data_IF_834958843982
#
_entry.id   IF_834958843982
#
_cell.length_a   1.000
_cell.length_b   1.000
_cell.length_c   1.000
_cell.angle_alpha   90.00
_cell.angle_beta   90.00
_cell.angle_gamma   90.00
#
_symmetry.space_group_name_H-M   'P 1'
#
loop_
_entity.id
_entity.type
_entity.pdbx_description
1 polymer ?
#
# COMPACT_ATOMS: atom_id res chain seq x y z
N UNK A 1 -17.40 -1.94 29.24
CA UNK A 1 -17.96 -2.01 27.75
C UNK A 1 -18.30 -0.50 27.48
N UNK A 2 -18.34 -0.48 25.98
CA UNK A 2 -18.32 0.87 25.23
C UNK A 2 -19.60 1.30 25.35
N UNK A 3 -19.63 2.38 24.58
CA UNK A 3 -21.34 2.92 24.40
C UNK A 3 -22.22 2.51 23.97
N UNK A 4 -22.62 2.00 24.66
CA UNK A 4 -23.86 0.54 23.44
C UNK A 4 -24.64 1.44 22.85
N UNK A 5 -25.22 2.89 22.76
CA UNK A 5 -25.55 3.74 21.98
C UNK A 5 -24.88 4.64 21.03
N UNK A 6 -23.43 4.59 21.37
CA UNK A 6 -23.15 5.85 20.40
C UNK A 6 -22.57 5.76 19.20
N UNK A 7 -22.83 4.67 18.43
CA UNK A 7 -23.24 4.95 16.91
C UNK A 7 -24.28 5.82 16.68
N UNK A 8 -25.25 5.91 17.36
CA UNK A 8 -26.43 6.82 17.54
C UNK A 8 -26.30 8.46 18.17
N UNK A 9 -25.65 8.10 19.13
CA UNK A 9 -25.01 9.90 19.97
C UNK A 9 -25.01 10.42 18.97
N UNK A 10 -23.57 9.84 18.11
CA UNK A 10 -22.28 10.42 17.28
C UNK A 10 -22.27 9.83 16.12
N UNK A 11 -22.44 11.60 15.12
CA UNK A 11 -22.35 11.23 13.56
C UNK A 11 -20.87 10.59 13.52
N UNK A 12 -20.46 9.67 12.14
CA UNK A 12 -19.16 9.93 12.03
C UNK A 12 -18.59 10.85 11.33
N UNK A 13 -17.18 11.36 11.86
CA UNK A 13 -16.38 12.35 11.36
C UNK A 13 -15.28 11.41 10.91
N UNK A 14 -14.97 11.71 9.90
CA UNK A 14 -13.52 11.25 9.10
C UNK A 14 -12.12 12.43 9.22
N UNK A 15 -10.77 12.62 9.03
CA UNK A 15 -9.89 13.33 9.13
C UNK A 15 -10.17 14.01 7.88
N UNK A 16 -9.90 15.63 7.93
CA UNK A 16 -10.43 16.48 7.47
C UNK A 16 -9.10 16.46 6.34
N UNK A 17 -9.17 15.66 4.83
CA UNK A 17 -8.09 16.21 3.82
C UNK A 17 -7.83 17.55 3.54
N UNK A 18 -6.58 17.74 3.18
CA UNK A 18 -6.26 19.00 2.68
C UNK A 18 -7.04 19.03 1.16
N UNK A 19 -7.53 20.08 1.08
CA UNK A 19 -7.87 20.49 -0.52
C UNK A 19 -6.90 20.19 -1.69
N UNK A 20 -7.74 19.21 -2.35
CA UNK A 20 -6.82 18.80 -3.80
C UNK A 20 -5.93 19.73 -4.62
N UNK A 21 -6.35 21.23 -4.63
CA UNK A 21 -5.55 22.56 -5.31
C UNK A 21 -4.24 22.87 -4.54
N UNK A 22 -4.75 22.72 -3.10
CA UNK A 22 -3.51 22.95 -1.96
C UNK A 22 -2.41 21.43 -1.88
N UNK A 23 -3.09 20.71 -1.40
CA UNK A 23 -2.35 19.21 -1.48
C UNK A 23 -1.25 18.82 -2.63
N UNK A 24 -1.40 19.31 -3.44
CA UNK A 24 -0.72 19.02 -4.72
C UNK A 24 0.69 19.85 -4.56
N UNK A 25 0.80 20.33 -4.08
CA UNK A 25 1.75 21.56 -3.85
C UNK A 25 2.91 21.16 -2.90
N UNK A 26 3.06 20.12 -2.42
CA UNK A 26 3.92 19.58 -1.95
C UNK A 26 3.74 17.87 -1.47
N UNK A 27 4.75 17.16 -0.79
CA UNK A 27 4.60 15.64 -0.62
C UNK A 27 4.41 14.87 0.70
N UNK A 28 3.95 16.25 1.77
CA UNK A 28 3.27 15.70 2.64
C UNK A 28 2.57 14.85 2.90
N UNK A 29 1.63 14.54 4.20
CA UNK A 29 0.30 13.70 4.34
C UNK A 29 -0.49 14.61 4.47
N UNK A 30 -1.65 14.46 4.17
CA UNK A 30 -2.65 15.56 3.82
C UNK A 30 -3.76 15.56 4.87
N UNK A 31 -3.77 14.39 5.27
CA UNK A 31 -4.89 14.34 6.72
C UNK A 31 -4.70 14.99 7.80
N UNK A 32 -5.57 15.42 8.50
CA UNK A 32 -5.49 16.19 9.95
C UNK A 32 -6.40 15.62 10.55
N UNK A 33 -5.50 15.24 11.90
CA UNK A 33 -5.98 14.36 12.77
C UNK A 33 -6.75 15.29 13.44
N UNK A 34 -7.99 14.79 14.03
CA UNK A 34 -9.38 15.15 14.82
C UNK A 34 -8.80 15.82 16.15
N UNK A 35 -9.13 16.67 16.72
CA UNK A 35 -8.76 16.86 17.83
C UNK A 35 -9.47 15.34 18.58
N UNK A 36 -8.46 15.14 19.89
CA UNK A 36 -8.48 13.94 20.70
C UNK A 36 -9.38 13.73 21.55
N UNK A 37 -10.49 15.10 21.68
CA UNK A 37 -12.24 14.50 22.64
C UNK A 37 -12.97 14.16 21.15
N UNK A 38 -12.59 14.75 19.64
CA UNK A 38 -13.61 13.63 18.71
C UNK A 38 -12.98 13.09 18.40
N UNK A 39 -11.82 12.66 18.17
CA UNK A 39 -11.53 11.51 17.92
C UNK A 39 -11.86 9.88 19.41
N UNK A 40 -12.45 10.30 20.80
CA UNK A 40 -12.56 9.82 21.49
C UNK A 40 -14.05 9.63 21.30
N UNK A 41 -14.69 10.41 20.83
CA UNK A 41 -16.35 10.28 20.38
C UNK A 41 -16.84 9.62 19.10
N UNK A 42 -15.13 9.56 18.26
CA UNK A 42 -15.42 8.39 17.19
C UNK A 42 -15.60 7.08 17.69
N UNK A 43 -14.33 6.50 18.67
CA UNK A 43 -14.30 5.21 19.68
C UNK A 43 -15.35 5.24 20.46
N UNK A 44 -16.23 5.78 20.81
CA UNK A 44 -17.36 5.91 21.61
C UNK A 44 -18.46 5.16 20.37
N UNK A 45 -18.10 4.84 18.97
CA UNK A 45 -19.39 4.81 18.12
C UNK A 45 -19.13 2.93 17.96
N UNK A 46 -18.03 2.24 18.24
CA UNK A 46 -18.29 1.31 18.73
C UNK A 46 -19.06 0.65 19.64
N UNK A 47 -19.98 -0.07 19.11
CA UNK A 47 -21.14 -0.99 20.52
C UNK A 47 -20.51 -2.14 20.88
N UNK A 48 -19.45 -2.57 20.45
CA UNK A 48 -18.91 -4.05 21.16
C UNK A 48 -19.95 -4.91 21.27
N UNK A 49 -19.96 -5.22 19.56
CA UNK A 49 -20.84 -5.96 19.56
C UNK A 49 -20.79 -7.82 19.56
N UNK A 50 -21.74 -8.52 20.20
CA UNK A 50 -20.97 -9.49 20.57
C UNK A 50 -20.77 -10.65 19.03
N UNK A 51 -21.01 -10.39 17.69
CA UNK A 51 -20.34 -10.80 16.38
C UNK A 51 -19.38 -10.30 16.05
N UNK A 52 -18.38 -9.43 16.24
CA UNK A 52 -17.34 -8.72 15.84
C UNK A 52 -16.84 -8.85 14.41
N UNK A 53 -17.34 -8.96 13.51
CA UNK A 53 -16.85 -9.13 11.60
C UNK A 53 -15.70 -8.23 11.56
N UNK A 54 -15.53 -7.09 11.98
CA UNK A 54 -14.10 -6.45 12.27
C UNK A 54 -13.42 -6.73 11.93
N UNK A 55 -13.09 -7.60 13.24
CA UNK A 55 -12.23 -8.50 13.65
C UNK A 55 -11.89 -9.92 13.10
N UNK A 56 -12.55 -10.22 12.15
CA UNK A 56 -12.95 -11.81 11.92
C UNK A 56 -11.52 -12.49 11.00
N UNK A 57 -11.04 -11.71 9.73
CA UNK A 57 -10.28 -12.00 9.21
C UNK A 57 -10.41 -13.37 8.19
N UNK A 58 -12.02 -13.47 7.88
CA UNK A 58 -12.68 -14.41 7.08
C UNK A 58 -12.99 -14.41 5.56
N UNK A 59 -12.40 -15.45 4.93
CA UNK A 59 -12.09 -15.23 3.47
C UNK A 59 -13.34 -15.82 3.25
N UNK A 60 -14.48 -14.67 2.40
CA UNK A 60 -14.86 -14.84 1.80
C UNK A 60 -15.26 -14.56 0.20
N UNK A 61 -15.91 -15.52 -0.47
CA UNK A 61 -15.77 -15.23 -2.05
C UNK A 61 -14.52 -15.03 -2.59
N UNK A 62 -13.21 -15.22 -2.46
CA UNK A 62 -11.67 -14.99 -2.37
C UNK A 62 -11.39 -13.87 -2.14
N UNK A 63 -11.70 -13.16 -1.18
CA UNK A 63 -11.58 -11.74 -0.23
C UNK A 63 -11.50 -12.17 1.20
N UNK A 64 -10.42 -11.72 1.70
CA UNK A 64 -10.73 -11.32 3.08
C UNK A 64 -11.78 -10.20 3.51
N UNK A 65 -12.41 -10.62 4.54
CA UNK A 65 -13.89 -9.95 5.31
C UNK A 65 -12.91 -9.67 7.14
N UNK A 66 -12.88 -8.12 7.02
CA UNK A 66 -12.28 -8.05 8.77
C UNK A 66 -10.91 -7.98 8.51
N UNK A 67 -10.62 -7.71 10.04
CA UNK A 67 -8.93 -7.63 9.84
C UNK A 67 -8.71 -8.97 9.54
N UNK A 68 -6.90 -9.31 9.16
CA UNK A 68 -6.70 -10.81 8.45
C UNK A 68 -5.78 -11.06 9.96
N UNK A 69 -5.12 -9.58 10.69
CA UNK A 69 -4.32 -9.82 12.16
C UNK A 69 -5.39 -10.22 13.50
N UNK A 70 -6.47 -10.27 13.04
CA UNK A 70 -8.10 -10.16 13.96
C UNK A 70 -7.59 -9.38 15.34
N UNK A 71 -6.90 -8.02 14.96
CA UNK A 71 -6.84 -6.96 15.70
C UNK A 71 -8.28 -6.58 16.59
N UNK A 72 -7.74 -6.73 18.40
CA UNK A 72 -8.72 -6.48 19.12
C UNK A 72 -9.93 -5.54 19.23
N UNK A 73 -10.41 -4.96 17.71
CA UNK A 73 -10.90 -3.75 17.39
C UNK A 73 -11.48 -3.09 18.89
N UNK A 74 -13.00 -4.27 18.92
CA UNK A 74 -14.05 -3.48 20.22
C UNK A 74 -12.99 -2.98 21.61
N UNK A 75 -12.39 -3.76 21.84
CA UNK A 75 -11.51 -3.56 23.05
C UNK A 75 -10.53 -2.42 22.70
N UNK A 76 -9.80 -1.68 21.97
CA UNK A 76 -9.25 -0.56 22.21
C UNK A 76 -9.80 0.30 21.72
N UNK A 77 -11.13 0.26 20.59
CA UNK A 77 -11.78 1.11 20.67
C UNK A 77 -12.79 1.82 22.14
N UNK A 78 -12.99 0.98 22.55
CA UNK A 78 -13.28 1.29 24.03
C UNK A 78 -12.44 2.16 25.12
N UNK A 79 -11.15 1.25 25.02
CA UNK A 79 -10.05 2.21 25.79
C UNK A 79 -10.05 3.71 25.52
N UNK A 80 -9.70 3.91 23.92
CA UNK A 80 -9.61 4.89 23.36
C UNK A 80 -11.01 6.03 24.19
N UNK A 81 -12.29 5.61 23.89
CA UNK A 81 -13.25 6.33 24.54
C UNK A 81 -13.29 6.54 25.48
N UNK A 82 -12.65 5.53 27.35
CA UNK A 82 -12.39 6.16 27.69
C UNK A 82 -11.40 7.38 28.17
N UNK A 83 -10.62 7.34 27.60
CA UNK A 83 -8.89 8.00 28.01
C UNK A 83 -8.07 7.16 28.19
N UNK A 84 -8.07 5.89 28.14
CA UNK A 84 -7.52 5.41 29.11
C UNK A 84 -6.36 4.63 27.70
N UNK A 85 -5.23 5.95 27.26
CA UNK A 85 -4.59 5.83 25.76
C UNK A 85 -3.13 4.96 26.34
N UNK A 86 -2.86 4.86 27.18
CA UNK A 86 -2.14 3.76 27.13
C UNK A 86 -2.61 2.30 27.41
N UNK A 87 -3.29 2.03 27.79
CA UNK A 87 -3.94 0.44 27.48
C UNK A 87 -4.83 0.19 26.32
N UNK A 88 -4.59 1.57 25.42
CA UNK A 88 -5.17 1.13 24.36
C UNK A 88 -4.16 0.74 23.42
N UNK A 89 -2.70 1.57 23.77
CA UNK A 89 -1.76 1.43 22.76
C UNK A 89 -1.49 -0.30 22.97
N UNK A 90 -1.00 -0.59 24.08
CA UNK A 90 -1.06 -2.35 24.68
C UNK A 90 -1.65 -2.99 24.35
N UNK A 91 -3.23 -2.62 24.11
CA UNK A 91 -4.11 -3.58 23.54
C UNK A 91 -4.10 -3.80 21.91
N UNK A 92 -3.33 -2.54 21.33
CA UNK A 92 -3.24 -2.42 20.04
C UNK A 92 -2.08 -3.19 19.34
N UNK A 93 -0.92 -2.86 20.27
CA UNK A 93 0.40 -3.71 19.71
C UNK A 93 0.32 -5.23 20.04
N UNK A 94 -0.81 -5.34 20.95
CA UNK A 94 -0.46 -7.08 21.13
C UNK A 94 -1.36 -7.64 20.02
N UNK A 95 -1.74 -7.46 18.75
CA UNK A 95 -1.79 -8.05 17.57
C UNK A 95 -1.30 -7.45 16.19
N UNK A 96 -1.31 -5.76 15.92
CA UNK A 96 -0.56 -5.36 15.27
C UNK A 96 0.91 -4.43 15.80
N UNK A 97 1.74 -5.17 14.82
CA UNK A 97 3.05 -4.73 14.77
C UNK A 97 3.34 -3.32 14.36
N UNK A 98 2.89 -2.53 13.73
CA UNK A 98 3.34 -1.79 12.87
C UNK A 98 1.72 -0.33 12.39
N UNK A 99 0.99 -0.37 13.85
CA UNK A 99 -0.07 0.45 13.64
C UNK A 99 -0.25 1.66 12.97
N UNK A 100 1.29 2.40 12.81
CA UNK A 100 1.39 3.86 12.48
C UNK A 100 1.53 3.50 11.17
N UNK A 101 1.76 2.03 10.37
CA UNK A 101 1.88 1.88 8.78
C UNK A 101 0.54 1.63 8.54
N UNK A 102 -0.15 0.63 9.40
CA UNK A 102 -1.81 0.16 8.90
C UNK A 102 -2.49 1.17 9.27
N UNK A 103 -2.95 2.19 9.78
CA UNK A 103 -3.46 3.59 9.87
C UNK A 103 -3.51 4.21 8.87
N UNK A 104 -2.13 4.38 7.95
CA UNK A 104 -2.19 5.09 6.89
C UNK A 104 -2.26 4.40 5.54
N UNK A 105 -2.26 3.56 5.40
CA UNK A 105 -1.98 2.62 3.75
C UNK A 105 -2.94 1.47 3.68
N UNK A 106 -3.77 0.86 5.06
CA UNK A 106 -4.30 -0.73 5.06
C UNK A 106 -5.92 0.35 4.23
N UNK A 107 -6.52 -0.54 3.29
CA UNK A 107 -7.36 -0.10 3.09
C UNK A 107 -8.92 -0.56 4.08
N UNK A 108 -8.54 -0.68 5.10
CA UNK A 108 -9.53 -0.32 6.31
C UNK A 108 -10.34 -1.76 6.01
N UNK A 109 -10.26 -3.15 5.78
CA UNK A 109 -11.26 -4.38 5.80
C UNK A 109 -11.99 -4.11 6.99
N UNK A 110 -11.73 -4.14 8.21
CA UNK A 110 -12.13 -3.82 9.10
C UNK A 110 -13.98 -2.70 9.35
N UNK A 111 -12.85 -1.72 8.65
CA UNK A 111 -14.76 -1.00 8.59
C UNK A 111 -15.44 -1.49 7.77
N UNK A 112 -15.27 -1.93 6.38
CA UNK A 112 -15.99 -2.45 5.32
C UNK A 112 -16.90 -3.53 6.32
N UNK A 113 -16.22 -4.45 6.90
CA UNK A 113 -17.24 -5.41 7.74
C UNK A 113 -17.54 -5.20 9.32
N UNK A 114 -17.61 -3.98 9.98
CA UNK A 114 -18.52 -3.30 10.48
C UNK A 114 -19.49 -3.36 10.76
N UNK A 115 -20.28 -4.21 11.62
CA UNK A 115 -21.30 -4.06 11.75
C UNK A 115 -22.47 -2.92 12.03
N UNK A 116 -21.86 -2.06 12.16
CA UNK A 116 -22.47 -0.30 12.84
C UNK A 116 -22.90 0.03 11.00
N UNK A 117 -22.07 -0.66 9.97
CA UNK A 117 -22.27 -0.24 8.45
C UNK A 117 -23.51 -0.63 7.95
N UNK A 118 -24.45 -1.77 8.62
CA UNK A 118 -25.53 -2.16 7.85
C UNK A 118 -26.66 -1.60 8.37
N UNK A 119 -26.50 -0.27 9.04
CA UNK A 119 -28.13 0.68 9.05
C UNK A 119 -27.19 2.24 9.37
N UNK A 120 -26.14 2.41 8.71
CA UNK A 120 -25.51 3.51 9.06
C UNK A 120 -24.01 3.27 8.54
N UNK A 121 -23.39 4.21 9.53
CA UNK A 121 -21.80 5.24 8.98
C UNK A 121 -20.92 3.93 9.74
N UNK A 122 -19.67 3.14 9.48
CA UNK A 122 -19.19 1.81 10.17
C UNK A 122 -18.74 2.84 11.09
N UNK A 123 -18.30 1.92 12.16
CA UNK A 123 -16.54 2.84 12.84
C UNK A 123 -15.92 3.23 12.05
N UNK A 124 -14.96 4.66 12.31
CA UNK A 124 -13.59 4.85 11.49
C UNK A 124 -12.37 4.27 12.67
N UNK A 125 -12.39 2.89 12.83
CA UNK A 125 -11.56 2.65 12.91
C UNK A 125 -10.20 2.18 12.64
N UNK A 126 -9.76 2.65 11.74
CA UNK A 126 -8.53 3.05 10.71
C UNK A 126 -8.04 4.92 11.31
N UNK A 127 -8.99 6.00 11.65
CA UNK A 127 -8.11 6.86 12.56
C UNK A 127 -8.29 6.80 13.76
N UNK A 128 -8.98 5.57 14.23
CA UNK A 128 -8.96 5.30 16.09
C UNK A 128 -7.72 4.44 16.31
N UNK A 129 -7.17 3.66 15.28
CA UNK A 129 -5.54 2.71 15.21
C UNK A 129 -4.64 3.98 15.03
N UNK A 130 -4.43 4.94 14.25
CA UNK A 130 -3.80 6.21 13.88
C UNK A 130 -3.62 7.13 15.37
N UNK A 131 -4.81 7.60 15.71
CA UNK A 131 -4.74 8.55 17.28
C UNK A 131 -4.06 7.20 18.17
N UNK A 132 -4.15 5.90 18.27
CA UNK A 132 -3.58 5.49 19.59
C UNK A 132 -2.39 5.32 18.96
N UNK A 133 -1.77 4.90 18.23
CA UNK A 133 -0.12 4.91 17.93
C UNK A 133 0.73 6.22 17.72
N UNK A 134 0.11 6.97 17.14
CA UNK A 134 0.65 8.60 17.16
C UNK A 134 0.86 9.61 18.57
N UNK A 135 -0.26 9.35 19.36
CA UNK A 135 -0.58 9.28 21.22
C UNK A 135 0.54 8.59 22.12
N UNK A 136 0.69 7.55 21.67
CA UNK A 136 1.47 6.73 22.53
C UNK A 136 2.87 6.74 21.71
N UNK A 137 3.43 6.96 20.42
CA UNK A 137 4.83 7.75 20.60
C UNK A 137 4.80 9.15 20.83
N UNK A 138 4.19 9.86 20.98
CA UNK A 138 3.81 11.31 21.35
C UNK A 138 4.74 11.30 22.95
N UNK A 139 4.04 10.48 23.87
CA UNK A 139 3.78 10.61 25.52
C UNK A 139 4.86 9.54 26.01
N UNK A 140 5.54 8.75 24.81
CA UNK A 140 6.54 7.92 25.34
C UNK A 140 6.05 6.39 26.18
N UNK A 141 5.06 5.85 25.53
CA UNK A 141 4.50 4.96 25.72
C UNK A 141 4.86 3.43 24.82
N UNK A 142 5.72 3.90 23.58
CA UNK A 142 6.15 3.25 22.82
C UNK A 142 7.91 3.48 23.28
N UNK A 143 7.91 2.26 24.07
CA UNK A 143 9.52 1.61 24.64
C UNK A 143 9.97 0.63 23.94
N UNK A 144 11.25 0.69 23.82
CA UNK A 144 11.82 -0.85 23.09
C UNK A 144 11.83 -1.61 24.07
N UNK A 145 11.51 -2.70 23.55
CA UNK A 145 11.61 -4.12 24.32
C UNK A 145 12.72 -5.10 24.37
N UNK A 146 13.45 -4.54 25.05
CA UNK A 146 14.47 -6.25 24.90
C UNK A 146 14.59 -7.37 25.48
N UNK A 147 14.50 -8.51 25.12
CA UNK A 147 14.09 -9.90 25.70
C UNK A 147 15.34 -10.08 26.57
N UNK A 148 14.58 -9.80 28.09
CA UNK A 148 15.49 -10.48 29.11
C UNK A 148 16.34 -11.97 28.49
N UNK A 149 15.82 -12.76 28.32
CA UNK A 149 16.65 -13.85 27.63
C UNK A 149 16.98 -14.05 26.00
N UNK A 150 18.30 -13.99 25.78
CA UNK A 150 18.69 -14.32 24.57
C UNK A 150 18.55 -15.87 23.95
N UNK A 151 18.15 -16.66 23.44
CA UNK A 151 18.38 -17.58 22.72
C UNK A 151 19.47 -18.45 22.47
N UNK A 152 20.11 -17.95 21.90
CA UNK A 152 21.58 -17.96 21.23
C UNK A 152 21.53 -18.31 19.40
N UNK A 153 20.17 -18.23 19.21
CA UNK A 153 19.66 -18.43 18.17
C UNK A 153 19.82 -17.36 17.44
N UNK A 154 20.37 -17.32 16.24
CA UNK A 154 20.36 -16.45 14.78
C UNK A 154 19.52 -16.52 14.12
N UNK A 155 19.07 -15.42 13.46
CA UNK A 155 17.94 -15.69 12.26
C UNK A 155 18.58 -14.46 11.09
N UNK A 156 18.64 -15.14 10.19
CA UNK A 156 18.49 -13.54 8.92
C UNK A 156 17.28 -13.62 8.34
N UNK A 157 16.89 -12.55 8.36
CA UNK A 157 15.97 -11.81 7.35
C UNK A 157 16.25 -11.15 5.95
N UNK A 158 15.51 -11.73 5.27
CA UNK A 158 15.75 -11.66 3.67
C UNK A 158 14.91 -10.64 3.14
N UNK A 159 15.19 -9.77 3.10
CA UNK A 159 14.28 -7.96 2.79
C UNK A 159 13.34 -7.25 4.12
N UNK A 160 13.68 -5.95 4.07
CA UNK A 160 12.64 -5.33 4.95
C UNK A 160 12.07 -4.91 5.10
N UNK A 161 10.92 -4.97 3.86
CA UNK A 161 9.65 -4.88 3.57
C UNK A 161 8.37 -5.06 5.01
N UNK A 162 7.04 -4.52 4.52
CA UNK A 162 6.18 -5.05 5.66
C UNK A 162 6.58 -6.41 6.80
N UNK A 163 6.72 -7.48 5.67
CA UNK A 163 6.40 -8.77 6.19
C UNK A 163 7.90 -8.83 6.86
N UNK A 164 8.83 -8.52 6.42
CA UNK A 164 9.98 -8.88 6.74
C UNK A 164 10.58 -8.03 8.40
N UNK A 165 10.07 -6.59 7.98
CA UNK A 165 10.34 -6.39 9.33
C UNK A 165 9.02 -6.78 10.87
N UNK A 166 7.98 -7.54 10.53
CA UNK A 166 6.88 -7.97 11.61
C UNK A 166 7.87 -9.24 11.64
N UNK A 167 8.32 -9.70 11.00
CA UNK A 167 9.20 -11.19 11.67
C UNK A 167 10.48 -10.47 12.08
N UNK A 168 10.84 -9.74 11.88
CA UNK A 168 12.01 -9.37 12.79
C UNK A 168 12.02 -8.55 13.81
N UNK A 169 10.84 -8.43 14.26
CA UNK A 169 10.40 -7.74 15.30
C UNK A 169 9.40 -9.22 16.42
N UNK A 170 8.70 -9.73 16.27
CA UNK A 170 8.37 -11.07 16.74
C UNK A 170 9.23 -12.01 16.49
N UNK A 171 10.76 -12.58 16.37
CA UNK A 171 11.69 -12.80 16.46
C UNK A 171 12.30 -12.45 17.12
N UNK A 172 12.74 -10.72 17.63
CA UNK A 172 13.76 -10.39 18.23
C UNK A 172 13.15 -10.81 19.85
N UNK A 173 11.66 -10.11 19.64
CA UNK A 173 10.56 -10.44 21.17
C UNK A 173 10.57 -11.87 21.49
N UNK A 174 10.96 -12.80 21.07
CA UNK A 174 11.17 -13.96 21.40
C UNK A 174 12.63 -14.43 21.87
N UNK A 175 13.42 -13.42 21.83
CA UNK A 175 15.21 -13.60 22.29
C UNK A 175 15.87 -14.03 21.22
N UNK A 176 15.76 -14.56 19.95
CA UNK A 176 16.69 -14.73 18.63
C UNK A 176 17.49 -13.20 18.59
N UNK A 177 18.40 -13.44 18.03
CA UNK A 177 19.59 -12.38 17.33
C UNK A 177 18.81 -12.68 15.73
N UNK A 178 18.72 -11.22 15.41
CA UNK A 178 17.89 -10.75 14.25
C UNK A 178 18.69 -10.07 13.42
N UNK A 179 19.28 -10.59 12.16
CA UNK A 179 19.84 -9.66 11.34
C UNK A 179 18.71 -9.60 10.13
N UNK A 180 18.72 -8.28 9.66
CA UNK A 180 17.57 -8.18 8.32
C UNK A 180 18.48 -7.43 7.19
N UNK A 181 18.65 -7.78 6.21
CA UNK A 181 19.00 -7.84 5.00
C UNK A 181 18.75 -7.30 3.92
N UNK A 182 19.31 -5.49 3.36
CA UNK A 182 18.15 -5.33 2.17
C UNK A 182 18.82 -4.80 1.16
N UNK A 183 18.46 -5.00 0.10
CA UNK A 183 19.08 -4.82 -1.10
C UNK A 183 19.16 -3.15 -1.64
N UNK A 184 17.98 -2.13 -1.25
CA UNK A 184 18.25 -0.94 -1.27
C UNK A 184 19.11 -0.31 -0.04
N UNK A 185 19.47 1.19 -0.22
CA UNK A 185 20.06 1.97 0.99
C UNK A 185 19.30 2.47 1.82
N UNK A 186 17.94 1.97 2.00
CA UNK A 186 17.32 2.19 3.06
C UNK A 186 16.38 0.78 3.31
N UNK A 187 15.97 1.13 4.77
CA UNK A 187 14.61 0.11 5.31
C UNK A 187 13.66 0.17 5.33
N UNK A 188 12.85 -0.36 4.80
CA UNK A 188 11.39 -0.54 4.73
C UNK A 188 10.50 -0.87 3.33
N UNK A 189 11.31 -1.20 2.47
CA UNK A 189 10.98 -2.13 1.16
C UNK A 189 9.79 -0.99 0.50
N UNK A 190 8.79 -1.44 0.30
CA UNK A 190 8.02 -0.44 -0.88
C UNK A 190 7.34 0.60 0.16
N UNK A 191 7.16 0.60 1.69
CA UNK A 191 6.77 1.17 2.58
C UNK A 191 8.04 2.68 2.46
N UNK A 192 9.11 2.33 2.14
CA UNK A 192 9.89 3.27 1.72
C UNK A 192 9.97 3.87 0.19
N UNK A 193 9.86 3.10 -0.45
CA UNK A 193 9.73 3.50 -1.66
C UNK A 193 8.80 3.02 -2.98
N UNK A 194 7.85 2.36 -2.51
CA UNK A 194 6.54 1.88 -3.40
C UNK A 194 5.02 2.87 -3.25
N UNK A 195 5.36 3.33 -1.39
CA UNK A 195 4.43 4.42 -0.97
C UNK A 195 5.08 5.69 -1.56
N UNK A 196 4.40 6.35 -2.25
CA UNK A 196 4.64 8.14 -2.14
C UNK A 196 4.54 8.58 -0.57
N UNK A 197 5.83 9.72 -0.37
CA UNK A 197 5.64 10.62 1.07
C UNK A 197 4.61 11.21 1.38
N UNK A 198 3.54 11.60 0.11
CA UNK A 198 1.98 11.85 0.87
C UNK A 198 1.25 11.49 1.14
N UNK A 199 1.46 10.06 1.42
CA UNK A 199 0.49 9.06 1.64
C UNK A 199 1.20 8.03 3.10
N UNK A 200 2.09 8.31 2.76
CA UNK A 200 3.09 7.58 4.40
C UNK A 200 4.67 8.37 4.35
N UNK A 201 4.54 9.60 5.06
CA UNK A 201 5.57 10.29 5.50
C UNK A 201 7.50 9.16 6.10
N UNK A 202 8.23 9.42 5.42
CA UNK A 202 9.28 8.32 5.42
C UNK A 202 9.97 8.75 6.86
N UNK A 203 9.90 9.51 7.51
CA UNK A 203 9.81 9.82 8.69
C UNK A 203 9.58 8.31 10.20
N UNK A 204 8.21 8.53 9.42
CA UNK A 204 7.26 7.08 10.53
C UNK A 204 8.07 5.82 10.12
N UNK A 205 8.67 5.75 8.87
CA UNK A 205 9.78 4.16 8.86
C UNK A 205 10.54 5.08 8.99
N UNK A 206 11.45 5.57 9.46
CA UNK A 206 12.58 5.45 9.86
C UNK A 206 12.63 5.43 11.47
N UNK A 207 11.49 6.13 11.99
CA UNK A 207 11.08 6.07 13.95
C UNK A 207 10.91 4.61 14.24
N UNK A 208 9.87 3.88 13.54
CA UNK A 208 10.17 2.39 13.57
C UNK A 208 11.09 1.60 13.49
N UNK A 209 11.67 1.88 12.14
CA UNK A 209 13.30 1.25 12.37
C UNK A 209 14.46 1.25 13.37
N UNK A 210 14.78 2.49 13.97
CA UNK A 210 15.00 3.18 14.91
C UNK A 210 14.84 2.59 16.18
N UNK A 211 13.25 2.08 16.29
CA UNK A 211 12.96 1.84 17.33
C UNK A 211 12.88 -0.13 17.33
N UNK A 212 13.16 -0.68 16.65
CA UNK A 212 13.45 -1.84 16.35
C UNK A 212 15.14 -2.08 16.67
N UNK A 213 15.83 -1.00 15.94
CA UNK A 213 17.48 -1.30 16.12
C UNK A 213 17.87 -1.09 17.40
N UNK A 214 16.98 0.00 18.83
CA UNK A 214 17.16 -0.04 20.14
C UNK A 214 16.88 -0.95 20.74
N UNK A 215 16.02 -2.24 20.26
CA UNK A 215 15.30 -3.39 20.79
C UNK A 215 16.53 -4.61 20.47
N UNK A 216 18.01 -4.60 19.54
CA UNK A 216 18.71 -5.06 19.21
C UNK A 216 18.13 -5.85 17.96
N UNK A 217 17.78 -5.32 16.90
CA UNK A 217 17.45 -5.52 15.62
C UNK A 217 18.63 -4.99 14.73
N UNK A 218 19.34 -5.95 14.00
CA UNK A 218 20.09 -4.96 12.81
C UNK A 218 20.37 -5.33 11.46
N UNK A 219 20.34 -4.04 11.14
CA UNK A 219 19.95 -3.83 9.84
C UNK A 219 21.20 -3.51 8.73
N UNK A 220 21.22 -4.68 7.90
CA UNK A 220 22.28 -4.57 6.61
C UNK A 220 21.74 -4.14 5.23
N UNK A 221 21.82 -2.84 4.59
CA UNK A 221 21.47 -1.98 3.47
C UNK A 221 22.65 -2.14 2.58
N UNK A 222 21.95 -1.78 1.53
CA UNK A 222 23.19 -2.34 -0.05
C UNK A 222 23.64 -3.78 -0.02
N UNK A 223 22.59 -4.91 0.75
CA UNK A 223 23.02 -6.13 0.91
C UNK A 223 21.88 -7.10 -0.04
N UNK A 224 22.10 -6.81 -1.31
CA UNK A 224 21.24 -7.62 -2.32
C UNK A 224 22.06 -9.22 -2.11
N UNK A 225 21.27 -10.23 -1.13
CA UNK A 225 21.26 -11.67 -1.28
C UNK A 225 21.06 -12.17 -2.34
N UNK A 226 22.04 -12.88 -2.77
CA UNK A 226 22.13 -13.21 -4.66
C UNK A 226 22.69 -12.56 -5.80
N UNK A 227 23.68 -11.21 -5.13
CA UNK A 227 24.44 -10.85 -5.85
C UNK A 227 25.73 -10.65 -5.49
N UNK A 228 25.57 -9.30 -4.33
CA UNK A 228 26.88 -9.02 -3.63
C UNK A 228 26.73 -9.78 -2.26
N UNK A 229 26.02 -10.30 -2.18
CA UNK A 229 26.19 -10.73 -0.55
C UNK A 229 25.48 -12.33 -0.69
N UNK A 230 26.42 -13.55 -0.69
CA UNK A 230 26.31 -14.71 -0.78
C UNK A 230 25.29 -15.96 -0.22
N UNK A 231 24.30 -16.30 -0.62
CA UNK A 231 23.33 -16.64 0.43
C UNK A 231 23.77 -18.59 0.88
N UNK A 232 24.74 -19.10 0.23
CA UNK A 232 25.84 -19.77 1.41
C UNK A 232 26.09 -19.22 2.91
N UNK A 233 26.98 -18.50 2.60
CA UNK A 233 27.18 -17.85 3.82
C UNK A 233 26.11 -17.55 4.79
N UNK A 234 25.22 -16.87 4.37
CA UNK A 234 24.50 -17.17 5.21
C UNK A 234 23.28 -18.36 5.97
N UNK A 235 23.53 -19.25 5.27
CA UNK A 235 23.14 -20.99 5.68
C UNK A 235 24.21 -21.36 6.14
N UNK A 236 25.06 -20.68 6.92
CA UNK A 236 26.21 -21.23 7.37
C UNK A 236 26.09 -20.62 8.50
N UNK A 237 25.91 -19.33 8.78
CA UNK A 237 25.88 -18.54 9.56
C UNK A 237 25.04 -18.50 10.50
N UNK A 238 23.74 -18.72 9.94
CA UNK A 238 22.33 -18.21 10.60
C UNK A 238 21.82 -19.57 11.06
N UNK A 239 21.11 -20.24 12.20
CA UNK A 239 20.63 -20.68 12.69
C UNK A 239 19.08 -21.13 11.76
N UNK A 240 18.59 -20.17 11.09
CA UNK A 240 17.46 -20.01 10.45
C UNK A 240 17.56 -19.05 8.98
N UNK A 241 16.79 -18.99 8.12
CA UNK A 241 16.54 -17.78 7.14
C UNK A 241 15.03 -17.37 6.80
N UNK A 242 14.36 -16.53 6.89
CA UNK A 242 12.99 -15.88 6.25
C UNK A 242 13.55 -14.94 4.95
N UNK A 243 12.63 -15.40 4.14
CA UNK A 243 12.67 -15.03 2.95
C UNK A 243 11.69 -14.25 2.62
N UNK A 244 11.71 -12.61 2.98
CA UNK A 244 10.77 -11.55 2.84
C UNK A 244 11.23 -10.81 1.97
N UNK A 245 11.56 -11.35 0.48
CA UNK A 245 11.79 -10.57 -0.54
C UNK A 245 11.24 -9.69 -1.27
N UNK A 246 9.36 -10.00 -1.23
CA UNK A 246 8.31 -9.03 -1.39
C UNK A 246 8.18 -9.64 -3.05
N UNK A 247 7.20 -9.27 -3.82
CA UNK A 247 6.81 -9.83 -4.81
C UNK A 247 7.39 -8.12 -5.97
N UNK A 248 8.52 -8.77 -6.77
CA UNK A 248 9.34 -7.42 -7.15
C UNK A 248 9.66 -7.64 -8.57
N UNK A 249 8.50 -8.69 -9.38
CA UNK A 249 9.20 -9.22 -10.76
C UNK A 249 7.88 -8.53 -11.27
N UNK A 250 7.66 -7.09 -12.23
CA UNK A 250 6.89 -6.56 -12.60
C UNK A 250 6.10 -7.32 -13.38
N UNK A 251 4.76 -7.24 -13.95
CA UNK A 251 4.17 -7.40 -14.79
C UNK A 251 4.57 -6.54 -15.79
N UNK A 252 4.93 -7.13 -17.09
CA UNK A 252 4.52 -6.43 -18.36
C UNK A 252 3.35 -6.51 -19.14
N UNK A 253 3.44 -4.92 -19.92
CA UNK A 253 2.88 -5.12 -21.19
C UNK A 253 3.44 -5.41 -22.67
N UNK A 254 2.85 -6.40 -23.42
CA UNK A 254 3.51 -7.27 -24.53
C UNK A 254 2.63 -6.79 -25.53
N UNK A 255 3.27 -5.09 -25.94
CA UNK A 255 2.70 -4.50 -27.23
C UNK A 255 3.72 -4.30 -27.72
N UNK A 256 3.77 -3.86 -29.25
CA UNK A 256 4.49 -3.29 -30.84
C UNK A 256 4.86 -2.32 -29.79
N UNK A 257 6.59 -1.85 -30.39
CA UNK A 257 6.89 -0.75 -29.83
C UNK A 257 7.44 -0.36 -27.76
N UNK A 258 7.75 -1.93 -27.27
CA UNK A 258 7.66 -1.56 -25.52
C UNK A 258 8.74 -1.18 -25.22
N UNK A 259 9.67 -0.90 -26.54
CA UNK A 259 11.21 -0.83 -25.91
C UNK A 259 11.28 1.13 -26.35
N UNK A 260 10.11 1.58 -26.45
CA UNK A 260 10.57 2.97 -26.51
C UNK A 260 11.03 3.41 -25.47
N UNK A 261 11.70 4.63 -25.72
CA UNK A 261 12.66 5.73 -24.25
C UNK A 261 11.11 6.07 -23.64
N UNK A 262 10.57 6.18 -22.35
CA UNK A 262 9.66 6.62 -22.01
C UNK A 262 8.66 6.42 -21.44
N UNK A 263 9.01 4.97 -21.56
CA UNK A 263 8.16 3.68 -20.76
C UNK A 263 8.66 2.61 -19.10
N UNK A 264 8.28 3.43 -18.06
CA UNK A 264 8.81 2.59 -17.00
C UNK A 264 7.82 2.11 -16.09
N UNK A 265 8.36 1.38 -15.46
CA UNK A 265 7.19 0.67 -14.06
C UNK A 265 6.80 1.17 -13.22
N UNK A 266 6.19 1.49 -12.48
CA UNK A 266 5.45 2.52 -12.15
C UNK A 266 6.34 2.44 -10.29
N UNK A 267 7.11 1.10 -9.76
CA UNK A 267 7.91 1.11 -8.65
C UNK A 267 9.15 1.84 -8.98
N UNK A 268 10.09 2.05 -10.18
CA UNK A 268 10.69 2.30 -10.22
C UNK A 268 10.91 4.01 -10.46
N UNK A 269 9.44 4.41 -11.00
CA UNK A 269 9.05 6.01 -11.04
C UNK A 269 8.88 6.19 -9.42
N UNK A 270 7.84 5.69 -9.03
CA UNK A 270 7.83 5.84 -7.71
C UNK A 270 9.09 6.33 -6.55
N UNK A 271 9.60 4.66 -6.79
CA UNK A 271 11.42 5.36 -6.07
C UNK A 271 12.46 6.17 -6.47
N UNK A 272 12.31 6.24 -7.47
CA UNK A 272 13.09 7.47 -7.93
C UNK A 272 13.09 8.73 -7.74
N UNK A 273 11.51 9.10 -7.55
CA UNK A 273 11.08 10.47 -6.71
C UNK A 273 11.01 10.33 -5.56
N UNK A 274 10.73 9.27 -4.99
CA UNK A 274 11.04 9.18 -3.60
C UNK A 274 12.53 9.21 -3.10
N UNK A 275 13.45 8.97 -3.72
CA UNK A 275 14.83 9.11 -3.16
C UNK A 275 15.30 10.35 -3.55
N UNK A 276 14.77 11.12 -4.66
CA UNK A 276 15.38 12.44 -5.08
C UNK A 276 14.70 13.47 -3.85
N UNK A 277 13.56 13.08 -3.23
CA UNK A 277 13.32 14.11 -2.41
C UNK A 277 13.67 13.74 -0.87
N UNK A 278 13.93 12.72 -0.95
CA UNK A 278 14.75 12.12 0.56
C UNK A 278 16.33 12.92 0.43
N UNK A 279 17.16 12.43 -0.67
CA UNK A 279 18.50 12.37 -1.06
C UNK A 279 18.33 14.40 -0.94
N UNK A 280 18.03 15.33 -1.43
CA UNK A 280 18.19 16.59 -1.83
C UNK A 280 16.74 17.48 -1.98
N UNK A 281 15.62 16.80 -1.30
CA UNK A 281 14.49 17.75 -2.01
C UNK A 281 14.47 18.40 -3.72
N UNK A 282 14.82 17.09 -4.29
CA UNK A 282 14.49 17.19 -5.67
C UNK A 282 16.03 18.08 -6.42
N UNK A 283 16.53 18.76 -5.60
CA UNK A 283 17.70 19.66 -5.81
C UNK A 283 18.85 18.35 -7.33
N UNK A 284 18.71 17.49 -6.96
CA UNK A 284 19.71 16.35 -7.85
C UNK A 284 19.29 16.18 -8.70
N UNK A 285 18.21 16.40 -9.17
CA UNK A 285 17.18 16.13 -10.76
C UNK A 285 17.41 14.62 -10.73
N UNK A 286 17.82 13.48 -10.02
CA UNK A 286 17.54 12.19 -10.18
C UNK A 286 16.72 11.49 -10.18
N UNK A 287 15.22 11.81 -10.64
CA UNK A 287 14.43 11.21 -10.67
C UNK A 287 13.41 11.12 -12.31
N UNK A 288 12.92 10.22 -12.21
CA UNK A 288 12.11 10.13 -13.88
C UNK A 288 11.22 11.22 -13.85
N UNK A 289 11.20 12.11 -14.61
CA UNK A 289 10.46 13.88 -14.37
C UNK A 289 9.53 13.53 -15.58
N UNK A 290 8.40 13.43 -15.09
CA UNK A 290 7.09 13.57 -15.83
C UNK A 290 6.85 14.69 -16.45
N UNK A 291 7.86 16.02 -16.00
CA UNK A 291 6.96 17.70 -16.12
C UNK A 291 7.37 17.78 -17.61
N UNK A 292 5.83 18.33 -17.84
CA UNK A 292 4.89 18.99 -19.20
C UNK A 292 4.44 17.94 -20.31
N UNK A 293 4.89 16.80 -19.73
CA UNK A 293 4.39 15.45 -20.31
C UNK A 293 3.11 14.84 -20.85
N UNK A 294 2.66 14.42 -21.45
CA UNK A 294 1.38 13.74 -21.18
C UNK A 294 1.65 12.30 -20.74
N UNK A 295 1.37 11.78 -19.67
CA UNK A 295 1.90 10.43 -19.09
C UNK A 295 -0.02 9.77 -18.85
N UNK A 296 0.65 8.97 -19.78
CA UNK A 296 -0.32 7.34 -19.19
C UNK A 296 0.07 6.55 -18.21
N UNK A 297 -1.11 6.50 -17.33
CA UNK A 297 -0.47 5.13 -16.30
C UNK A 297 -1.11 4.02 -17.02
N UNK A 298 -1.05 2.73 -16.95
CA UNK A 298 -1.76 1.28 -16.60
C UNK A 298 -1.65 0.95 -15.96
N UNK A 299 -3.11 0.45 -15.38
CA UNK A 299 -3.77 0.23 -14.26
C UNK A 299 -4.32 0.67 -13.37
N UNK A 300 -5.63 0.06 -12.81
CA UNK A 300 -6.46 1.39 -12.30
C UNK A 300 -6.45 0.88 -10.52
N UNK A 301 -5.27 0.30 -10.42
CA UNK A 301 -5.35 -0.23 -8.58
C UNK A 301 -4.90 1.43 -8.13
N UNK A 302 -4.18 1.18 -6.63
CA UNK A 302 -3.75 2.26 -5.60
C UNK A 302 -2.66 2.66 -5.90
N UNK A 303 -1.19 1.51 -6.90
CA UNK A 303 -0.30 1.94 -7.12
C UNK A 303 -0.13 2.42 -8.65
N UNK A 304 -1.02 2.45 -9.68
CA UNK A 304 -1.77 3.25 -10.31
C UNK A 304 -2.10 4.80 -9.86
N UNK A 305 -3.16 4.91 -8.71
CA UNK A 305 -3.41 5.99 -8.23
C UNK A 305 -2.09 7.21 -7.74
N UNK A 306 -1.59 6.34 -7.06
CA UNK A 306 -0.12 6.98 -6.64
C UNK A 306 1.00 7.62 -7.41
N UNK A 307 0.72 7.07 -9.10
CA UNK A 307 1.59 7.20 -9.76
C UNK A 307 0.88 8.66 -10.49
N UNK A 308 -0.53 8.48 -10.78
CA UNK A 308 -1.11 9.89 -10.81
C UNK A 308 -0.90 11.15 -10.18
N UNK A 309 -1.13 11.17 -8.54
CA UNK A 309 -0.83 12.20 -7.82
C UNK A 309 0.18 12.49 -7.59
N UNK A 310 1.11 11.43 -7.88
CA UNK A 310 2.90 11.97 -8.00
C UNK A 310 3.28 13.02 -9.17
N UNK A 311 2.42 12.52 -10.17
CA UNK A 311 3.08 13.13 -11.75
C UNK A 311 2.31 14.56 -11.39
N UNK A 312 1.06 14.56 -11.24
CA UNK A 312 0.40 16.03 -10.61
C UNK A 312 1.33 16.64 -10.14
N UNK A 313 1.63 16.43 -8.84
CA UNK A 313 3.02 17.36 -8.33
C UNK A 313 4.14 17.63 -8.39
N UNK A 314 4.63 16.65 -9.39
CA UNK A 314 5.76 17.18 -10.22
C UNK A 314 5.23 18.08 -12.18
N UNK A 315 4.22 18.32 -12.13
CA UNK A 315 3.53 19.26 -13.32
C UNK A 315 3.17 18.13 -14.40
N UNK A 316 3.21 17.21 -14.61
CA UNK A 316 3.03 16.86 -15.82
C UNK A 316 1.59 17.43 -16.66
N UNK A 317 1.76 17.46 -17.80
CA UNK A 317 0.62 18.42 -18.87
C UNK A 317 -0.54 17.79 -18.80
N UNK A 318 -0.59 16.85 -18.59
CA UNK A 318 -1.96 15.96 -19.00
C UNK A 318 -1.64 14.51 -18.13
N UNK A 319 -3.44 13.72 -17.61
CA UNK A 319 -2.76 12.93 -17.06
C UNK A 319 -3.61 11.69 -17.05
N UNK A 320 -3.63 10.43 -17.42
CA UNK A 320 -4.75 9.38 -18.46
C UNK A 320 -4.19 8.33 -17.68
N UNK A 321 -5.03 7.30 -16.98
CA UNK A 321 -5.41 6.48 -16.63
C UNK A 321 -5.93 4.93 -17.59
N UNK A 322 -5.56 4.42 -17.52
CA UNK A 322 -6.10 3.06 -18.06
C UNK A 322 -6.53 1.78 -17.17
N UNK A 323 -7.44 1.27 -17.51
CA UNK A 323 -8.02 0.15 -16.61
C UNK A 323 -8.65 -1.07 -17.71
N UNK A 324 -8.48 -2.06 -17.65
CA UNK A 324 -8.92 -2.71 -18.78
C UNK A 324 -10.13 -3.17 -18.10
N UNK A 325 -10.51 -3.26 -16.76
CA UNK A 325 -11.60 -4.00 -16.44
C UNK A 325 -13.11 -3.16 -16.43
N UNK A 326 -13.84 -3.20 -16.37
CA UNK A 326 -15.20 -2.28 -16.50
C UNK A 326 -14.78 -1.45 -15.18
N UNK A 327 -15.65 -0.50 -15.21
CA UNK A 327 -15.91 0.83 -13.97
C UNK A 327 -17.02 0.15 -13.06
N UNK A 328 -16.63 -0.75 -12.06
CA UNK A 328 -17.32 -1.01 -10.99
C UNK A 328 -18.46 -0.14 -10.59
N UNK A 329 -19.69 -0.43 -9.70
CA UNK A 329 -20.91 0.30 -9.82
C UNK A 329 -20.57 1.02 -8.79
N UNK A 330 -21.13 2.03 -8.48
CA UNK A 330 -21.21 3.12 -7.08
C UNK A 330 -21.42 2.50 -5.89
N UNK A 331 -22.52 1.85 -5.81
CA UNK A 331 -23.05 1.28 -4.67
C UNK A 331 -22.90 -0.30 -4.87
N UNK A 332 -23.15 -1.35 -3.56
CA UNK A 332 -23.17 -2.44 -3.81
C UNK A 332 -24.02 -3.48 -4.56
N UNK A 333 -23.50 -4.40 -5.33
CA UNK A 333 -24.61 -4.79 -6.28
C UNK A 333 -25.19 -6.03 -5.51
N UNK A 334 -26.03 -6.44 -5.58
CA UNK A 334 -27.08 -7.91 -5.18
C UNK A 334 -26.11 -9.17 -4.92
N UNK A 335 -25.17 -9.41 -5.71
CA UNK A 335 -24.08 -10.36 -5.70
C UNK A 335 -23.13 -10.42 -4.69
N UNK A 336 -22.42 -8.82 -4.32
CA UNK A 336 -22.02 -8.22 -3.17
C UNK A 336 -22.37 -7.99 -1.78
N UNK A 337 -23.11 -8.90 -1.24
CA UNK A 337 -23.49 -8.60 -0.04
C UNK A 337 -22.59 -8.03 0.87
N UNK A 338 -22.76 -7.58 2.30
CA UNK A 338 -22.17 -7.44 2.88
C UNK A 338 -22.11 -8.65 4.14
N UNK A 339 -20.86 -9.43 4.57
CA UNK A 339 -19.92 -8.15 5.07
C UNK A 339 -18.59 -8.92 3.81
N UNK A 340 -18.66 -8.87 2.83
CA UNK A 340 -18.02 -9.30 1.86
C UNK A 340 -16.90 -7.64 1.67
N UNK A 341 -16.27 -7.91 1.00
CA UNK A 341 -15.29 -6.68 0.66
C UNK A 341 -16.10 -5.75 -0.57
N UNK A 342 -16.41 -4.51 -0.55
CA UNK A 342 -16.91 -3.67 -1.35
C UNK A 342 -16.40 -3.82 -2.48
N UNK A 343 -17.41 -4.26 -3.84
CA UNK A 343 -16.58 -4.37 -5.20
C UNK A 343 -17.55 -2.52 -5.74
N UNK A 344 -16.95 -1.80 -5.12
CA UNK A 344 -17.49 -0.22 -5.97
C UNK A 344 -16.54 0.50 -6.17
N UNK A 345 -16.87 1.58 -7.24
CA UNK A 345 -16.34 2.48 -7.88
C UNK A 345 -15.96 3.01 -6.51
N UNK A 346 -14.47 3.53 -6.31
CA UNK A 346 -14.02 4.60 -5.57
C UNK A 346 -13.03 5.23 -6.06
N UNK A 347 -13.47 7.07 -5.87
CA UNK A 347 -12.22 8.38 -6.35
C UNK A 347 -11.54 7.84 -5.36
N UNK A 348 -10.25 7.85 -5.26
CA UNK A 348 -8.76 8.24 -4.31
C UNK A 348 -8.38 9.57 -4.99
N UNK A 349 -7.33 9.97 -3.97
CA UNK A 349 -6.57 11.26 -3.75
C UNK A 349 -6.27 11.64 -5.31
N UNK A 350 -5.54 10.65 -6.24
CA UNK A 350 -4.75 11.09 -7.48
C UNK A 350 -6.29 11.35 -8.33
N UNK A 351 -6.86 10.47 -8.35
CA UNK A 351 -8.09 10.59 -9.19
C UNK A 351 -8.84 12.38 -8.72
N UNK A 352 -9.01 12.22 -7.34
CA UNK A 352 -9.49 14.14 -7.16
C UNK A 352 -8.40 14.85 -7.20
N UNK A 353 -7.55 14.85 -6.95
CA UNK A 353 -6.29 15.73 -7.83
C UNK A 353 -6.27 16.32 -9.47
N UNK A 354 -6.75 14.80 -9.84
CA UNK A 354 -6.85 15.06 -11.44
C UNK A 354 -8.02 15.92 -12.18
N UNK A 355 -9.32 15.44 -10.87
CA UNK A 355 -10.66 16.20 -11.49
C UNK A 355 -10.19 17.80 -11.23
N UNK A 356 -9.81 18.05 -10.29
CA UNK A 356 -9.33 19.43 -9.96
C UNK A 356 -8.43 19.93 -10.82
N UNK A 357 -7.30 19.95 -11.47
CA UNK A 357 -6.32 20.36 -11.57
C UNK A 357 -6.55 20.37 -13.48
N UNK A 358 -7.54 19.02 -14.21
CA UNK A 358 -7.48 18.29 -15.32
C UNK A 358 -9.45 19.02 -15.95
N UNK A 359 -9.88 18.82 -14.52
CA UNK A 359 -11.73 19.31 -14.83
C UNK A 359 -12.49 18.06 -15.01
N UNK A 360 -11.85 16.93 -15.09
CA UNK A 360 -12.26 15.30 -15.51
C UNK A 360 -11.38 14.14 -15.08
N UNK A 361 -12.13 13.42 -14.42
CA UNK A 361 -11.99 11.80 -14.18
C UNK A 361 -10.50 11.50 -15.65
N UNK A 362 -9.07 10.88 -14.55
CA UNK A 362 -8.16 10.25 -15.71
C UNK A 362 -8.62 9.05 -16.31
N UNK A 363 -9.22 8.37 -15.45
CA UNK A 363 -9.57 6.64 -15.85
C UNK A 363 -10.51 7.01 -17.01
N UNK A 364 -9.29 6.00 -18.08
CA UNK A 364 -10.29 5.20 -18.78
C UNK A 364 -10.49 3.61 -18.84
N UNK A 365 -11.89 2.92 -18.79
CA UNK A 365 -12.03 1.58 -18.37
C UNK A 365 -11.81 0.64 -19.76
N UNK A 366 -12.24 0.08 -19.64
CA UNK A 366 -12.51 -1.41 -20.65
C UNK A 366 -11.35 -0.91 -21.94
N UNK A 367 -10.09 -0.96 -21.46
CA UNK A 367 -8.90 -0.14 -22.06
C UNK A 367 -7.66 -1.25 -22.51
N UNK A 368 -6.67 -1.30 -23.26
CA UNK A 368 -5.93 -1.74 -23.02
C UNK A 368 -4.78 -0.87 -24.13
N UNK A 369 -3.06 -1.14 -24.10
CA UNK A 369 -2.20 -0.31 -25.31
C UNK A 369 -2.29 -1.83 -26.27
N UNK A 370 -2.38 -1.52 -27.67
CA UNK A 370 -2.30 -2.40 -28.32
C UNK A 370 -0.79 -1.73 -29.18
N UNK A 371 -0.43 -0.58 -28.88
CA UNK A 371 0.96 -0.37 -29.83
C UNK A 371 1.76 0.87 -28.99
N UNK A 372 3.05 1.18 -28.59
CA UNK A 372 3.69 2.56 -28.60
C UNK A 372 4.95 2.67 -29.65
N UNK A 373 3.89 3.91 -30.00
CA UNK A 373 4.46 4.71 -31.19
C UNK A 373 5.47 5.38 -30.68
N UNK A 374 7.06 4.96 -31.79
CA UNK A 374 7.73 6.02 -31.50
C UNK A 374 8.06 6.85 -32.22
N UNK A 375 8.80 8.38 -32.27
CA UNK A 375 9.44 9.15 -33.15
C UNK A 375 10.70 8.52 -33.38
N UNK A 376 10.83 9.07 -34.44
CA UNK A 376 12.76 8.85 -35.48
C UNK A 376 13.48 9.00 -34.33
N UNK A 377 13.63 9.57 -33.16
CA UNK A 377 14.64 9.42 -31.95
C UNK A 377 14.49 7.97 -30.96
N UNK A 378 13.39 7.40 -31.26
CA UNK A 378 12.96 6.32 -30.11
C UNK A 378 12.44 6.41 -29.07
N UNK A 379 11.70 7.95 -28.98
CA UNK A 379 11.29 8.20 -27.87
C UNK A 379 9.94 8.04 -28.31
N UNK A 380 9.33 7.66 -27.08
CA UNK A 380 7.49 7.48 -27.06
C UNK A 380 7.11 8.66 -27.52
N UNK A 381 5.64 8.59 -28.35
CA UNK A 381 5.50 9.68 -29.10
C UNK A 381 3.28 10.30 -28.86
N UNK A 382 3.12 8.95 -29.03
CA UNK A 382 1.65 8.11 -28.68
C UNK A 382 1.66 6.66 -28.39
N UNK A 383 0.41 6.93 -27.95
CA UNK A 383 -0.35 5.35 -27.78
C UNK A 383 -1.56 4.84 -28.77
N UNK A 384 -1.35 3.85 -29.61
CA UNK A 384 -2.72 3.04 -30.16
C UNK A 384 -3.67 2.19 -28.55
N UNK A 385 -4.05 2.74 -28.22
CA UNK A 385 -5.03 1.84 -27.38
C UNK A 385 -6.42 1.04 -28.32
N UNK A 386 -6.88 0.09 -27.64
CA UNK A 386 -8.12 -0.98 -28.01
C UNK A 386 -8.66 -1.15 -27.03
N UNK A 387 -10.08 -1.17 -27.15
CA UNK A 387 -11.25 -1.27 -26.25
C UNK A 387 -11.48 -2.86 -25.56
N UNK A 388 -11.54 -3.10 -24.91
CA UNK A 388 -11.60 -4.45 -24.30
C UNK A 388 -13.53 -4.51 -23.65
N UNK A 389 -13.76 -5.71 -24.11
CA UNK A 389 -14.89 -6.67 -23.66
C UNK A 389 -14.82 -7.88 -23.19
N UNK A 390 -15.61 -8.04 -22.31
CA UNK A 390 -15.78 -9.73 -21.33
C UNK A 390 -16.15 -10.59 -22.23
N UNK A 391 -15.62 -11.60 -23.26
CA UNK A 391 -16.05 -12.72 -23.63
C UNK A 391 -15.62 -13.94 -22.80
N UNK A 392 -16.65 -14.79 -22.73
CA UNK A 392 -16.34 -16.18 -21.93
C UNK A 392 -15.53 -17.40 -22.90
N UNK A 393 -14.20 -17.68 -22.53
CA UNK A 393 -13.83 -18.63 -22.92
C UNK A 393 -14.49 -19.73 -22.88
N UNK A 394 -14.75 -20.28 -24.30
CA UNK A 394 -15.57 -21.61 -24.63
C UNK A 394 -14.69 -23.14 -24.40
N UNK A 395 -13.62 -23.03 -23.84
CA UNK A 395 -13.05 -23.81 -23.24
C UNK A 395 -12.80 -24.41 -22.13
N UNK A 396 -12.58 -22.82 -21.65
CA UNK A 396 -12.13 -23.04 -19.78
C UNK A 396 -13.40 -22.41 -19.18
N UNK A 397 -14.10 -21.96 -19.77
CA UNK A 397 -15.83 -21.54 -19.36
C UNK A 397 -15.24 -20.12 -18.53
N UNK A 398 -13.80 -19.29 -18.32
CA UNK A 398 -13.81 -18.31 -17.93
C UNK A 398 -14.06 -17.19 -18.63
N UNK A 399 -14.54 -15.95 -18.15
CA UNK A 399 -14.77 -14.85 -18.57
C UNK A 399 -12.99 -14.07 -18.72
N UNK A 400 -12.78 -13.60 -20.32
CA UNK A 400 -11.29 -12.82 -20.31
C UNK A 400 -11.60 -11.62 -21.01
N UNK A 401 -10.86 -10.46 -21.10
CA UNK A 401 -10.98 -9.77 -21.38
C UNK A 401 -10.22 -9.54 -22.83
N UNK A 402 -11.16 -9.18 -23.91
CA UNK A 402 -10.76 -9.19 -25.37
C UNK A 402 -10.85 -8.23 -26.46
N UNK A 403 -9.98 -7.84 -27.01
CA UNK A 403 -10.02 -6.51 -27.97
C UNK A 403 -11.65 -6.51 -28.77
N UNK A 404 -11.90 -5.24 -28.84
CA UNK A 404 -12.89 -5.15 -29.97
C UNK A 404 -12.62 -4.26 -31.01
N UNK A 405 -12.74 -5.44 -32.22
CA UNK A 405 -12.05 -4.71 -33.06
C UNK A 405 -12.57 -3.69 -34.28
N UNK A 406 -12.23 -2.73 -34.30
CA UNK A 406 -11.73 -1.40 -34.95
C UNK A 406 -12.22 -0.48 -33.85
N UNK A 407 -12.11 -0.76 -32.75
CA UNK A 407 -12.12 0.40 -31.46
C UNK A 407 -11.11 0.82 -31.57
N UNK A 408 -9.97 1.14 -32.10
CA UNK A 408 -8.60 1.40 -32.18
C UNK A 408 -8.63 3.00 -31.83
N UNK A 409 -7.56 3.68 -30.85
CA UNK A 409 -8.00 5.09 -30.71
C UNK A 409 -6.21 5.53 -30.19
N UNK A 410 -6.21 6.81 -30.50
CA UNK A 410 -4.87 7.21 -30.24
C UNK A 410 -4.90 8.23 -29.29
N UNK A 411 -3.56 8.17 -27.94
CA UNK A 411 -3.55 9.14 -27.34
C UNK A 411 -2.09 9.75 -27.61
N UNK A 412 -2.14 11.13 -27.33
CA UNK A 412 -0.50 11.57 -26.80
C UNK A 412 -0.03 11.18 -25.92
N UNK A 413 1.32 10.73 -25.62
CA UNK A 413 1.74 10.34 -24.58
C UNK A 413 3.52 10.49 -24.80
N UNK A 414 4.22 10.82 -24.09
CA UNK A 414 5.50 10.87 -24.15
C UNK A 414 6.34 9.94 -22.69
N UNK A 415 5.17 9.79 -21.77
CA UNK A 415 5.47 8.82 -20.67
C UNK A 415 4.39 8.04 -20.27
N UNK A 416 5.17 6.95 -20.27
CA UNK A 416 4.09 5.29 -19.39
C UNK A 416 4.45 5.37 -18.31
N UNK A 417 3.80 5.06 -17.52
CA UNK A 417 3.90 4.13 -16.07
C UNK A 417 3.08 2.73 -16.18
N UNK A 418 3.93 1.80 -16.43
CA UNK A 418 3.34 0.50 -15.85
C UNK A 418 2.86 0.05 -14.52
N UNK A 419 1.79 0.33 -14.04
CA UNK A 419 1.14 -0.37 -12.42
C UNK A 419 0.08 -1.61 -12.54
N UNK A 420 0.25 -2.43 -13.38
CA UNK A 420 -0.12 -3.56 -14.18
C UNK A 420 -0.03 -5.03 -13.05
N UNK A 421 0.56 -4.74 -12.02
CA UNK A 421 1.34 -5.61 -10.49
C UNK A 421 2.19 -6.46 -10.74
N UNK A 422 2.78 -7.48 -10.41
CA UNK A 422 3.90 -8.05 -9.85
C UNK A 422 3.28 -9.59 -10.50
N UNK A 423 4.61 -10.58 -10.78
CA UNK A 423 4.84 -11.72 -11.33
C UNK A 423 5.57 -12.68 -9.85
N UNK A 424 5.25 -11.96 -8.36
CA UNK A 424 5.82 -13.26 -7.38
C UNK A 424 7.35 -12.00 -7.52
N UNK A 425 8.35 -12.90 -6.34
CA UNK A 425 9.85 -12.66 -6.17
C UNK A 425 10.82 -12.91 -7.59
N UNK A 426 11.63 -12.01 -7.41
CA UNK A 426 12.75 -12.35 -8.67
C UNK A 426 13.42 -13.51 -7.84
N UNK A 427 13.71 -14.43 -9.85
CA UNK A 427 14.25 -15.37 -9.23
C UNK A 427 15.69 -15.97 -8.57
N UNK A 428 16.34 -14.93 -8.95
CA UNK A 428 17.96 -15.07 -8.72
C UNK A 428 17.94 -15.27 -6.62
N UNK A 429 17.30 -14.36 -6.38
CA UNK A 429 16.88 -14.40 -4.75
C UNK A 429 16.52 -16.10 -4.07
N UNK A 430 15.03 -16.53 -4.72
CA UNK A 430 14.92 -18.45 -4.85
C UNK A 430 15.59 -19.18 -5.19
N UNK A 431 16.19 -18.93 -6.24
CA UNK A 431 17.43 -20.03 -7.06
C UNK A 431 18.97 -20.14 -6.11
N UNK A 432 18.78 -19.04 -5.57
CA UNK A 432 20.44 -19.02 -4.28
C UNK A 432 20.38 -19.13 -3.04
N UNK A 433 18.69 -19.42 -2.55
CA UNK A 433 18.77 -20.84 -1.49
C UNK A 433 18.41 -21.83 -1.80
N UNK A 434 17.95 -22.15 -3.15
CA UNK A 434 17.56 -23.79 -3.69
C UNK A 434 16.02 -23.33 -3.11
N UNK A 435 14.95 -22.97 -3.34
CA UNK A 435 13.72 -22.96 -2.57
C UNK A 435 13.11 -23.45 -3.72
N UNK A 436 12.35 -24.20 -3.40
CA UNK A 436 10.79 -24.70 -4.21
C UNK A 436 9.62 -23.06 -4.56
N UNK A 437 9.42 -23.05 -5.46
CA UNK A 437 8.37 -21.98 -5.75
C UNK A 437 6.69 -22.76 -6.38
N UNK A 438 6.06 -21.87 -6.11
CA UNK A 438 4.52 -22.36 -6.85
C UNK A 438 4.35 -21.97 -8.23
N UNK A 439 3.87 -22.35 -9.23
CA UNK A 439 3.36 -21.65 -10.51
C UNK A 439 2.83 -20.31 -10.50
N UNK A 440 2.54 -19.42 -9.49
CA UNK A 440 2.11 -18.35 -9.41
C UNK A 440 3.17 -16.80 -8.29
N UNK A 441 3.80 -17.80 -8.04
CA UNK A 441 4.51 -16.68 -7.11
C UNK A 441 6.39 -17.13 -7.26
#
# INVERSE_FOLDING_TARGET
MGKPTGFMDYERVDSEAVTPTQRIKNFNEFHKALPLEKQCEQAARCMDCGVPFCQSGKMLKGMISGCPLNNLIPEWNELLYIGNYKRAYHRLAKTSNFPEFTSRVCPALCEKACTCGLNGDAVSTKENEKTIIEYAFEHGYVEPEIPAVRTGKKVAVIGSGPSGLAAADLLNMRGHSVTVYERADRVGGLLMYGIPNMKLEKWVVDRRVEHLKAEGVEFITNADVGKNVKAQTLIKDYDAIVLACGAANPRDIKAEGRDANGIYFAVDYLKSVTKSLLDSDFKDKKYIDPKDKNVVVIGGGDTGNDCVGTSIRLGCKSITQLEMMPKAPDERAANNPWPQWPKVCKTDYGQEEAIAVFGHDPRIYQTTVKEFVKDKNGNLKKLVCVKLESKKDEKTGRFMMAEVAGSEFELPCEMVLIAAGFLGSQKYVTDAFGVEVDART
#
